data_IF_229127950784
#
_entry.id   IF_229127950784
#
_cell.length_a   1.000
_cell.length_b   1.000
_cell.length_c   1.000
_cell.angle_alpha   90.00
_cell.angle_beta   90.00
_cell.angle_gamma   90.00
#
_symmetry.space_group_name_H-M   'P 1'
#
loop_
_entity.id
_entity.type
_entity.pdbx_description
1 polymer ?
#
# COMPACT_ATOMS: atom_id res chain seq x y z
N UNK A 1 31.64 -6.10 8.83
CA UNK A 1 32.05 -6.00 7.72
C UNK A 1 33.08 -4.63 7.36
N UNK A 2 34.32 -4.93 6.86
CA UNK A 2 35.05 -3.71 7.00
C UNK A 2 35.13 -3.21 5.72
N UNK A 3 35.64 -1.96 5.20
CA UNK A 3 35.77 -1.76 4.08
C UNK A 3 35.97 -2.56 2.63
N UNK A 4 37.31 -3.33 3.15
CA UNK A 4 37.93 -4.11 2.16
C UNK A 4 37.05 -5.79 1.92
N UNK A 5 35.57 -5.43 2.54
CA UNK A 5 34.69 -6.77 2.75
C UNK A 5 34.09 -6.51 1.54
N UNK A 6 33.92 -4.95 0.90
CA UNK A 6 32.89 -4.59 0.45
C UNK A 6 33.50 -4.48 -1.31
N UNK A 7 32.40 -4.74 -2.37
CA UNK A 7 32.71 -4.76 -3.49
C UNK A 7 32.37 -2.67 -4.20
N UNK A 8 33.65 -2.69 -5.64
CA UNK A 8 32.68 -1.76 -5.77
C UNK A 8 31.68 -1.39 -6.90
N UNK A 9 30.66 -0.83 -6.69
CA UNK A 9 29.31 -0.95 -7.76
C UNK A 9 29.77 -1.13 -8.83
N UNK A 10 31.01 -0.92 -9.61
CA UNK A 10 31.04 -1.14 -10.79
C UNK A 10 31.66 -2.88 -10.87
N UNK A 11 31.99 -3.25 -9.74
CA UNK A 11 32.41 -5.15 -10.07
C UNK A 11 31.63 -5.60 -10.07
N UNK A 12 29.97 -4.82 -9.61
CA UNK A 12 28.57 -5.87 -10.12
C UNK A 12 27.93 -5.52 -11.74
N UNK A 13 28.08 -4.27 -11.89
CA UNK A 13 27.73 -3.57 -12.70
C UNK A 13 28.01 -3.98 -13.62
N UNK A 14 29.17 -3.75 -14.28
CA UNK A 14 29.98 -4.00 -15.28
C UNK A 14 30.99 -5.63 -15.82
N UNK A 15 30.20 -6.51 -13.90
CA UNK A 15 31.10 -7.72 -13.68
C UNK A 15 32.60 -7.74 -14.44
N UNK A 16 33.26 -6.61 -13.77
CA UNK A 16 34.65 -6.78 -13.89
C UNK A 16 35.43 -7.39 -12.57
N UNK A 17 34.58 -7.55 -11.79
CA UNK A 17 35.46 -8.28 -10.53
C UNK A 17 34.03 -9.24 -9.42
N UNK A 18 33.38 -10.17 -10.33
CA UNK A 18 32.44 -10.92 -9.55
C UNK A 18 32.34 -11.53 -8.59
N UNK A 19 33.93 -12.08 -8.02
CA UNK A 19 34.53 -12.98 -7.51
C UNK A 19 34.44 -12.27 -6.38
N UNK A 20 34.90 -10.73 -6.21
CA UNK A 20 34.52 -9.72 -4.81
C UNK A 20 32.92 -9.97 -4.23
N UNK A 21 32.09 -9.40 -5.14
CA UNK A 21 30.93 -9.61 -5.34
C UNK A 21 30.43 -11.12 -4.36
N UNK A 22 30.81 -12.25 -4.96
CA UNK A 22 30.56 -13.91 -4.15
C UNK A 22 31.13 -13.37 -3.12
N UNK A 23 32.38 -13.25 -2.45
CA UNK A 23 33.14 -12.97 -1.32
C UNK A 23 32.60 -11.58 -0.48
N UNK A 24 31.87 -11.05 -0.69
CA UNK A 24 30.96 -9.87 -0.45
C UNK A 24 29.70 -10.73 0.43
N UNK A 25 29.16 -11.71 -0.28
CA UNK A 25 27.89 -12.24 0.27
C UNK A 25 28.22 -13.38 0.72
N UNK A 26 29.26 -14.32 1.00
CA UNK A 26 29.67 -15.16 1.76
C UNK A 26 30.15 -14.67 2.96
N UNK A 27 30.62 -13.76 2.88
CA UNK A 27 30.83 -12.81 4.02
C UNK A 27 29.81 -12.40 4.88
N UNK A 28 28.55 -11.84 4.14
CA UNK A 28 27.26 -11.05 4.36
C UNK A 28 26.29 -13.25 5.11
N UNK A 29 26.23 -13.63 4.12
CA UNK A 29 25.76 -15.21 4.53
C UNK A 29 26.56 -15.67 6.12
N UNK A 30 27.60 -15.38 6.52
CA UNK A 30 28.44 -16.13 7.48
C UNK A 30 27.94 -15.05 8.88
N UNK A 31 27.59 -13.68 8.54
CA UNK A 31 27.39 -12.61 9.75
C UNK A 31 26.57 -13.55 10.80
N UNK A 32 26.88 -12.98 12.03
CA UNK A 32 26.28 -12.98 13.17
C UNK A 32 24.57 -13.33 12.86
N UNK A 33 24.17 -11.88 12.49
CA UNK A 33 22.91 -11.30 11.93
C UNK A 33 21.92 -12.47 11.35
N UNK A 34 22.71 -13.21 9.99
CA UNK A 34 22.63 -14.11 9.00
C UNK A 34 22.14 -15.46 9.91
N UNK A 35 23.03 -15.93 10.44
CA UNK A 35 22.95 -16.90 11.40
C UNK A 35 22.08 -16.93 12.43
N UNK A 36 21.17 -16.21 13.28
CA UNK A 36 20.35 -15.90 13.84
C UNK A 36 19.35 -15.91 13.11
N UNK A 37 19.01 -15.35 12.41
CA UNK A 37 17.89 -15.32 11.38
C UNK A 37 17.69 -16.91 10.68
N UNK A 38 18.71 -17.88 11.08
CA UNK A 38 18.26 -19.45 10.88
C UNK A 38 19.00 -19.50 8.65
N UNK A 39 19.72 -18.92 8.41
CA UNK A 39 20.01 -19.01 7.38
C UNK A 39 21.64 -19.64 7.43
N UNK A 40 21.86 -20.58 6.61
CA UNK A 40 23.36 -21.09 6.39
C UNK A 40 24.06 -20.49 5.79
N UNK A 41 25.72 -20.06 5.73
CA UNK A 41 26.14 -19.65 5.13
C UNK A 41 26.87 -20.24 4.31
N UNK A 42 27.33 -19.75 3.18
CA UNK A 42 28.42 -20.43 1.89
C UNK A 42 29.15 -20.01 2.16
N UNK A 43 30.67 -20.37 1.53
CA UNK A 43 30.85 -21.79 1.60
C UNK A 43 30.77 -22.96 2.30
N UNK A 44 30.02 -23.96 2.23
CA UNK A 44 29.81 -24.79 3.55
C UNK A 44 31.54 -25.14 3.89
N UNK A 45 32.54 -25.70 2.86
CA UNK A 45 33.84 -25.36 3.36
C UNK A 45 34.72 -24.43 3.38
N UNK A 46 35.85 -24.18 4.53
CA UNK A 46 36.89 -23.17 4.26
C UNK A 46 37.82 -23.50 2.69
N UNK A 47 37.81 -22.86 1.79
CA UNK A 47 38.26 -22.74 0.32
C UNK A 47 40.07 -22.42 1.32
N UNK A 48 40.64 -22.87 0.37
CA UNK A 48 42.46 -22.76 0.68
C UNK A 48 42.73 -21.27 0.38
N UNK A 49 42.19 -20.94 -0.29
CA UNK A 49 42.80 -20.11 -1.66
C UNK A 49 42.30 -18.60 -1.19
N UNK A 50 42.64 -17.74 -1.63
CA UNK A 50 41.85 -16.16 -1.89
C UNK A 50 40.95 -16.20 -2.26
N UNK A 51 39.33 -16.21 -1.47
CA UNK A 51 38.78 -16.59 -2.03
C UNK A 51 38.05 -15.24 -3.01
N UNK A 52 38.69 -14.95 -3.36
CA UNK A 52 38.37 -13.76 -4.52
C UNK A 52 39.16 -14.57 -6.18
N UNK A 53 40.23 -14.79 -5.67
CA UNK A 53 41.30 -15.65 -6.78
C UNK A 53 40.47 -17.09 -7.15
N UNK A 54 39.97 -17.40 -6.07
CA UNK A 54 38.85 -19.27 -6.41
C UNK A 54 38.04 -18.91 -7.69
N UNK A 55 37.04 -17.51 -7.43
CA UNK A 55 35.80 -17.07 -7.85
C UNK A 55 36.54 -16.61 -9.18
N UNK A 56 37.23 -15.91 -9.42
CA UNK A 56 37.82 -15.07 -10.57
C UNK A 56 38.39 -16.25 -11.48
N UNK A 57 39.34 -17.18 -11.10
CA UNK A 57 39.88 -17.91 -11.86
C UNK A 57 38.96 -19.21 -12.40
N UNK A 58 37.24 -19.54 -11.97
CA UNK A 58 36.61 -20.57 -12.55
C UNK A 58 36.02 -19.92 -13.91
N UNK A 59 36.22 -20.76 -14.84
CA UNK A 59 36.14 -20.34 -16.17
C UNK A 59 34.55 -19.91 -16.56
N UNK A 60 33.97 -20.09 -15.56
CA UNK A 60 32.31 -19.52 -15.34
C UNK A 60 31.74 -18.16 -15.82
N UNK A 61 32.85 -17.49 -14.38
CA UNK A 61 32.91 -16.06 -14.09
C UNK A 61 33.65 -15.25 -15.39
N UNK A 62 34.53 -15.72 -16.31
CA UNK A 62 35.47 -14.72 -16.84
C UNK A 62 35.00 -14.24 -18.35
N UNK A 63 33.97 -15.41 -18.76
CA UNK A 63 32.83 -14.92 -19.51
C UNK A 63 31.15 -14.68 -19.36
N UNK A 64 31.14 -14.33 -18.41
CA UNK A 64 30.18 -13.35 -17.40
C UNK A 64 29.86 -12.25 -18.17
N UNK A 65 30.93 -11.10 -18.79
CA UNK A 65 30.35 -10.02 -19.03
C UNK A 65 30.04 -10.28 -20.39
N UNK A 66 30.46 -10.87 -21.17
CA UNK A 66 30.14 -11.26 -22.86
C UNK A 66 28.98 -12.14 -22.63
N UNK A 67 28.43 -13.11 -21.95
CA UNK A 67 27.26 -13.80 -21.96
C UNK A 67 26.14 -12.90 -21.30
N UNK A 68 26.57 -12.13 -20.17
CA UNK A 68 25.78 -10.86 -19.87
C UNK A 68 25.16 -9.62 -21.08
N UNK A 69 26.04 -9.48 -22.40
CA UNK A 69 25.03 -8.75 -22.86
C UNK A 69 24.57 -9.52 -24.11
N UNK A 70 24.97 -10.64 -24.78
CA UNK A 70 24.00 -11.29 -25.74
C UNK A 70 22.79 -12.11 -24.79
N UNK A 71 22.83 -11.82 -23.73
CA UNK A 71 21.36 -12.46 -22.76
C UNK A 71 20.81 -11.45 -22.38
N UNK A 72 19.18 -10.81 -22.67
CA UNK A 72 18.48 -10.11 -22.17
C UNK A 72 18.39 -11.09 -20.85
N UNK A 73 18.50 -9.81 -19.60
CA UNK A 73 17.57 -10.76 -18.21
C UNK A 73 16.21 -10.89 -18.49
N UNK A 74 15.64 -12.04 -17.92
CA UNK A 74 14.21 -12.13 -17.92
C UNK A 74 13.45 -11.59 -16.64
N UNK A 75 12.49 -10.27 -17.36
CA UNK A 75 12.20 -9.19 -16.12
C UNK A 75 11.48 -9.69 -15.14
N UNK A 76 10.61 -10.89 -15.98
CA UNK A 76 9.74 -11.00 -15.35
C UNK A 76 9.55 -11.51 -13.62
N UNK A 77 10.77 -12.31 -13.13
CA UNK A 77 10.60 -12.99 -12.33
C UNK A 77 11.78 -12.33 -11.38
N UNK A 78 12.49 -11.36 -11.85
CA UNK A 78 13.36 -11.41 -10.66
C UNK A 78 12.86 -10.18 -9.81
N UNK A 79 12.04 -9.56 -9.58
CA UNK A 79 11.60 -8.61 -8.84
C UNK A 79 10.24 -9.01 -7.72
N UNK A 80 10.53 -10.30 -8.28
CA UNK A 80 9.42 -11.48 -7.06
C UNK A 80 10.00 -11.79 -5.80
N UNK A 81 11.17 -10.90 -5.43
CA UNK A 81 12.04 -11.61 -4.33
C UNK A 81 11.47 -10.57 -3.16
N UNK A 82 10.53 -10.83 -2.03
CA UNK A 82 10.28 -11.06 -0.32
C UNK A 82 9.86 -9.41 -0.21
N UNK A 83 11.36 -8.20 -0.36
CA UNK A 83 10.54 -7.11 0.36
C UNK A 83 9.29 -6.22 0.18
N UNK A 84 9.19 -6.16 -1.23
CA UNK A 84 7.69 -5.78 -1.85
C UNK A 84 6.60 -6.85 -1.39
N UNK A 85 6.52 -7.84 -1.48
CA UNK A 85 5.85 -9.01 -1.12
C UNK A 85 5.30 -9.29 1.12
N UNK A 86 6.38 -8.28 1.28
CA UNK A 86 6.58 -8.41 3.46
C UNK A 86 6.07 -7.16 3.65
N UNK A 87 6.11 -5.96 2.79
CA UNK A 87 5.32 -5.09 3.05
C UNK A 87 3.77 -5.07 2.42
N UNK A 88 3.65 -5.26 1.17
CA UNK A 88 2.10 -5.22 0.76
C UNK A 88 1.21 -6.66 1.94
N UNK A 89 2.22 -7.92 2.14
CA UNK A 89 1.12 -8.67 3.16
C UNK A 89 1.17 -8.18 4.33
N UNK A 90 2.38 -7.25 5.18
CA UNK A 90 2.02 -7.08 6.37
C UNK A 90 0.64 -5.38 6.52
N UNK A 91 1.04 -4.86 5.27
CA UNK A 91 -0.07 -3.90 5.42
C UNK A 91 -1.24 -4.56 4.98
N UNK A 92 -1.86 -5.88 4.34
CA UNK A 92 -3.09 -6.38 4.13
C UNK A 92 -3.40 -6.70 5.62
N UNK A 93 -2.23 -7.44 6.47
CA UNK A 93 -2.83 -8.15 7.86
C UNK A 93 -3.22 -6.66 8.52
N UNK A 94 -2.75 -5.19 8.35
CA UNK A 94 -3.34 -4.42 9.11
C UNK A 94 -4.71 -4.15 8.72
N UNK A 95 -4.60 -4.19 7.52
CA UNK A 95 -6.28 -3.33 6.99
C UNK A 95 -7.08 -4.54 7.57
N UNK A 96 -7.13 -5.71 7.29
CA UNK A 96 -7.68 -7.08 7.88
C UNK A 96 -7.96 -7.26 9.69
N UNK A 97 -6.99 -6.69 10.31
CA UNK A 97 -7.19 -6.19 11.62
C UNK A 97 -7.86 -5.16 12.23
N UNK A 98 -8.12 -3.92 11.08
CA UNK A 98 -8.55 -2.62 11.44
C UNK A 98 -9.92 -2.64 10.95
N UNK A 99 -10.06 -3.07 9.86
CA UNK A 99 -11.38 -2.86 8.64
C UNK A 99 -12.08 -3.96 8.64
N UNK A 100 -11.58 -5.31 8.57
CA UNK A 100 -12.49 -6.53 8.55
C UNK A 100 -13.09 -6.89 9.86
N UNK A 101 -12.62 -6.52 10.91
CA UNK A 101 -12.79 -7.65 12.10
C UNK A 101 -13.87 -6.70 12.67
N UNK A 102 -14.47 -7.73 13.43
CA UNK A 102 -15.98 -7.25 13.95
C UNK A 102 -15.28 -6.12 15.44
N UNK A 103 -15.78 -5.40 16.11
CA UNK A 103 -15.85 -5.08 17.19
C UNK A 103 -16.81 -5.81 18.17
N UNK A 104 -17.03 -6.34 19.06
CA UNK A 104 -17.30 -7.10 19.79
C UNK A 104 -17.95 -6.09 21.17
N UNK A 105 -17.19 -5.41 21.09
CA UNK A 105 -17.81 -4.39 22.27
C UNK A 105 -19.42 -4.49 22.68
N UNK A 106 -19.77 -4.91 24.42
CA UNK A 106 -21.00 -4.30 24.87
C UNK A 106 -21.54 -2.94 24.73
N UNK A 107 -20.97 -2.28 24.57
CA UNK A 107 -21.72 -0.32 24.42
C UNK A 107 -21.69 -0.42 22.98
N UNK A 108 -20.22 -0.70 22.17
CA UNK A 108 -21.50 -0.54 20.30
C UNK A 108 -22.85 -1.39 20.12
N UNK A 109 -23.16 -2.92 20.84
CA UNK A 109 -23.80 -3.53 20.85
C UNK A 109 -25.07 -2.93 21.21
N UNK A 110 -25.27 -2.11 22.00
CA UNK A 110 -26.55 -1.65 22.66
C UNK A 110 -26.66 -0.16 22.14
N UNK A 111 -25.81 0.43 21.50
CA UNK A 111 -25.94 1.25 20.62
C UNK A 111 -26.67 1.02 19.31
N UNK A 112 -26.18 -0.01 18.44
CA UNK A 112 -26.28 -0.52 17.65
C UNK A 112 -28.08 -1.32 17.39
N UNK A 113 -28.22 -1.83 18.83
CA UNK A 113 -29.59 -2.07 18.95
C UNK A 113 -30.92 -0.92 18.17
N UNK A 114 -30.68 0.32 18.25
CA UNK A 114 -31.56 0.75 17.64
C UNK A 114 -31.54 1.14 16.09
N UNK A 115 -30.54 0.87 15.69
CA UNK A 115 -30.43 0.50 14.32
C UNK A 115 -30.60 -0.45 13.40
N UNK A 116 -31.73 0.14 12.36
CA UNK A 116 -32.04 -0.93 11.76
C UNK A 116 -30.79 -1.95 10.77
N UNK A 117 -29.65 -1.42 10.08
CA UNK A 117 -28.43 -2.40 9.95
C UNK A 117 -28.04 -3.50 10.80
N UNK A 118 -28.25 -2.55 12.31
CA UNK A 118 -27.21 -3.16 13.18
C UNK A 118 -28.09 -4.58 13.07
N UNK A 119 -29.49 -4.36 13.55
CA UNK A 119 -30.00 -5.23 13.88
C UNK A 119 -30.47 -6.80 12.36
N UNK A 120 -30.08 -6.29 11.21
CA UNK A 120 -29.72 -7.01 10.14
C UNK A 120 -29.26 -8.41 10.43
N UNK A 121 -30.32 -9.22 9.86
CA UNK A 121 -29.11 -10.50 10.37
C UNK A 121 -29.43 -11.63 8.47
N UNK A 122 -28.50 -11.38 7.65
CA UNK A 122 -27.99 -11.81 6.16
C UNK A 122 -28.42 -13.28 6.33
N UNK A 123 -29.65 -13.43 5.38
CA UNK A 123 -29.89 -15.20 5.03
C UNK A 123 -29.66 -15.74 4.29
N UNK A 124 -28.73 -15.01 3.03
CA UNK A 124 -28.03 -15.60 2.01
C UNK A 124 -26.88 -15.50 1.94
N UNK A 125 -26.22 -16.15 1.51
CA UNK A 125 -24.39 -15.38 0.61
C UNK A 125 -24.59 -14.31 0.01
N UNK A 126 -25.29 -13.85 -0.12
CA UNK A 126 -25.43 -12.46 -1.56
C UNK A 126 -26.04 -11.20 -0.03
N UNK A 127 -26.37 -11.75 1.11
CA UNK A 127 -26.57 -11.13 2.34
C UNK A 127 -25.38 -10.45 2.75
N UNK A 128 -24.66 -11.78 2.93
CA UNK A 128 -23.45 -11.89 3.65
C UNK A 128 -22.26 -11.03 3.19
N UNK A 129 -22.15 -10.60 1.64
CA UNK A 129 -21.19 -10.10 1.18
C UNK A 129 -21.76 -8.43 0.87
N UNK A 130 -22.97 -8.63 0.77
CA UNK A 130 -23.50 -6.80 1.52
C UNK A 130 -23.33 -6.39 2.60
N UNK A 131 -23.46 -7.14 3.63
CA UNK A 131 -23.21 -6.84 4.74
C UNK A 131 -21.56 -6.49 5.04
N UNK A 132 -21.09 -7.20 4.49
CA UNK A 132 -19.55 -7.57 4.57
C UNK A 132 -19.20 -6.13 3.95
N UNK A 133 -20.08 -5.87 2.85
CA UNK A 133 -19.80 -4.29 2.03
C UNK A 133 -19.27 -3.08 3.21
N UNK A 134 -20.94 -3.12 3.28
CA UNK A 134 -21.18 -1.85 4.08
C UNK A 134 -20.59 -1.87 5.64
N UNK A 135 -20.42 -3.13 6.14
CA UNK A 135 -19.73 -3.29 7.77
C UNK A 135 -17.99 -2.73 7.64
N UNK A 136 -17.73 -3.43 6.80
CA UNK A 136 -16.21 -2.94 6.53
C UNK A 136 -16.03 -1.70 5.83
N UNK A 137 -16.69 -0.94 4.90
CA UNK A 137 -16.96 1.12 4.93
C UNK A 137 -16.93 1.22 6.39
N UNK A 138 -17.74 1.15 6.77
CA UNK A 138 -18.76 1.26 8.08
C UNK A 138 -17.15 1.77 8.95
N UNK A 139 -16.30 0.26 8.95
CA UNK A 139 -15.17 0.41 10.18
C UNK A 139 -13.61 0.91 9.32
N UNK A 140 -13.76 1.13 7.99
CA UNK A 140 -13.13 2.02 7.27
C UNK A 140 -13.05 3.39 7.73
N UNK A 141 -14.45 4.13 7.52
CA UNK A 141 -14.10 5.43 7.89
C UNK A 141 -14.49 5.78 9.64
N UNK A 142 -15.26 5.38 10.38
CA UNK A 142 -15.44 5.59 12.20
C UNK A 142 -13.99 5.03 12.60
N UNK A 143 -13.56 3.84 11.99
CA UNK A 143 -12.54 3.40 12.81
C UNK A 143 -10.87 4.22 11.87
N UNK A 144 -10.58 2.96 11.15
CA UNK A 144 -9.31 3.89 10.38
C UNK A 144 -8.75 5.03 10.03
N UNK A 145 -9.93 5.92 9.57
CA UNK A 145 -9.79 7.08 9.06
C UNK A 145 -10.10 7.74 10.25
N UNK A 146 -10.66 7.83 10.84
CA UNK A 146 -11.10 8.52 12.40
C UNK A 146 -9.95 8.65 13.22
N UNK A 147 -9.57 7.14 13.07
CA UNK A 147 -8.43 7.53 14.15
C UNK A 147 -7.11 7.93 13.79
N UNK A 148 -6.66 7.77 11.79
CA UNK A 148 -5.88 8.81 11.36
C UNK A 148 -5.87 9.72 11.62
N UNK A 149 -7.00 10.74 11.66
CA UNK A 149 -7.35 12.72 11.96
C UNK A 149 -7.64 12.74 13.54
N UNK A 150 -8.09 11.59 13.58
CA UNK A 150 -7.89 12.41 15.52
C UNK A 150 -6.77 12.33 16.26
N UNK A 151 -6.20 10.82 15.86
CA UNK A 151 -4.94 10.59 16.68
C UNK A 151 -3.59 11.10 16.54
N UNK A 152 -3.41 11.03 15.03
CA UNK A 152 -2.21 11.66 14.30
C UNK A 152 -2.12 12.78 13.59
N UNK A 153 -3.44 13.12 12.54
CA UNK A 153 -3.51 14.24 11.54
C UNK A 153 -3.17 15.15 12.54
N UNK A 154 -4.51 15.82 13.46
CA UNK A 154 -4.37 17.03 14.22
C UNK A 154 -3.36 17.23 15.26
N UNK A 155 -2.92 16.10 16.16
CA UNK A 155 -2.12 16.32 17.18
C UNK A 155 -0.64 16.51 16.44
N UNK A 156 -0.37 15.82 15.30
CA UNK A 156 1.51 16.45 14.76
C UNK A 156 1.33 17.65 13.87
N UNK A 157 0.16 17.88 13.84
CA UNK A 157 0.33 19.39 13.21
C UNK A 157 0.76 20.41 14.02
N UNK A 158 0.44 20.76 15.18
CA UNK A 158 1.39 21.38 16.16
C UNK A 158 2.51 20.95 16.51
N UNK A 159 2.97 20.22 15.84
CA UNK A 159 4.60 19.79 16.46
C UNK A 159 5.52 19.65 15.16
N UNK A 160 5.03 19.18 14.39
CA UNK A 160 6.11 19.29 12.35
C UNK A 160 5.58 20.36 11.29
N UNK A 161 6.43 20.93 10.93
CA UNK A 161 6.20 21.78 9.82
C UNK A 161 5.30 21.54 8.85
N UNK A 162 4.80 22.80 8.84
CA UNK A 162 3.40 22.31 7.85
C UNK A 162 3.73 21.57 6.12
N UNK A 163 4.78 22.11 5.89
CA UNK A 163 5.46 21.06 4.41
C UNK A 163 5.30 19.79 4.93
N UNK A 164 6.07 18.93 6.22
CA UNK A 164 6.41 17.93 6.38
C UNK A 164 5.08 17.67 7.17
N UNK A 165 4.22 17.84 7.41
CA UNK A 165 2.35 17.70 7.66
C UNK A 165 2.07 17.47 6.94
N UNK A 166 1.76 18.34 5.47
CA UNK A 166 1.42 18.17 4.22
C UNK A 166 2.07 16.89 3.79
N UNK A 167 3.34 16.63 3.63
CA UNK A 167 3.92 15.56 2.66
C UNK A 167 3.52 14.45 3.76
N UNK A 168 3.24 14.28 4.80
CA UNK A 168 2.95 13.02 5.50
C UNK A 168 1.68 12.27 5.25
N UNK A 169 0.82 13.44 5.33
CA UNK A 169 -1.00 13.40 5.58
C UNK A 169 -1.58 13.42 3.78
N UNK A 170 -1.14 14.00 2.92
CA UNK A 170 -1.33 14.00 1.68
C UNK A 170 -2.36 14.75 1.41
N UNK A 171 -3.80 14.20 1.15
CA UNK A 171 -4.95 14.57 1.02
C UNK A 171 -5.95 13.23 1.65
N UNK A 172 -5.49 13.16 2.60
CA UNK A 172 -6.25 12.24 3.86
C UNK A 172 -7.57 12.86 4.03
N UNK A 173 -7.29 13.82 4.43
CA UNK A 173 -8.73 14.29 5.15
C UNK A 173 -9.61 14.56 3.80
N UNK A 174 -9.77 14.85 2.47
CA UNK A 174 -10.07 14.74 1.40
C UNK A 174 -10.72 13.18 1.32
N UNK A 175 -9.80 12.16 1.58
CA UNK A 175 -10.10 10.95 1.23
C UNK A 175 -11.64 10.92 2.74
N UNK A 176 -11.02 10.93 3.92
CA UNK A 176 -11.69 10.94 4.81
C UNK A 176 -13.29 11.85 4.47
N UNK A 177 -13.27 12.77 4.28
CA UNK A 177 -14.67 13.91 3.86
C UNK A 177 -15.43 12.56 2.45
N UNK A 178 -14.64 12.23 1.50
CA UNK A 178 -15.27 11.24 0.39
C UNK A 178 -15.74 9.81 0.86
N UNK A 179 -14.90 9.27 1.33
CA UNK A 179 -15.46 7.96 2.09
C UNK A 179 -16.85 8.56 3.00
N UNK A 180 -16.52 9.27 3.81
CA UNK A 180 -17.81 9.62 4.35
C UNK A 180 -19.07 9.73 3.82
N UNK A 181 -18.87 10.82 3.06
CA UNK A 181 -20.17 10.67 1.88
C UNK A 181 -20.79 9.41 1.31
N UNK A 182 -19.39 8.69 0.44
CA UNK A 182 -19.85 7.62 -0.02
C UNK A 182 -20.56 6.22 0.89
N UNK A 183 -19.87 6.54 1.99
CA UNK A 183 -20.34 5.47 3.68
C UNK A 183 -22.52 5.73 3.36
N UNK A 184 -22.29 7.18 3.20
CA UNK A 184 -23.92 7.26 3.57
C UNK A 184 -24.75 7.19 2.78
N UNK A 185 -24.70 7.07 1.05
CA UNK A 185 -24.98 7.24 0.22
C UNK A 185 -24.75 5.60 -0.15
N UNK A 186 -23.98 4.86 -0.08
CA UNK A 186 -23.73 3.31 0.45
C UNK A 186 -25.21 3.06 1.21
N UNK A 187 -25.10 3.39 2.13
CA UNK A 187 -26.33 2.95 3.53
C UNK A 187 -27.41 2.86 3.04
N UNK A 188 -27.88 3.72 2.43
CA UNK A 188 -29.14 3.81 1.94
C UNK A 188 -29.51 2.94 0.78
N UNK A 189 -28.33 2.75 -0.12
CA UNK A 189 -28.44 1.77 -1.43
C UNK A 189 -28.66 0.24 -0.95
N UNK A 190 -27.91 -0.02 0.24
CA UNK A 190 -27.70 -1.48 0.85
C UNK A 190 -28.98 -1.75 1.62
N UNK A 191 -29.68 -0.57 2.68
CA UNK A 191 -31.00 -0.78 3.32
C UNK A 191 -31.94 -1.10 2.28
N UNK A 192 -32.22 -0.44 0.98
CA UNK A 192 -33.11 -1.10 0.17
C UNK A 192 -33.09 -2.20 -0.88
N UNK A 193 -31.09 -2.39 -0.86
CA UNK A 193 -31.19 -4.12 -1.67
C UNK A 193 -31.58 -5.09 -0.76
N UNK A 194 -31.61 -4.93 0.47
CA UNK A 194 -31.94 -6.08 1.59
C UNK A 194 -33.34 -6.11 1.97
N UNK A 195 -33.90 -4.85 1.66
CA UNK A 195 -35.52 -4.96 2.47
C UNK A 195 -35.50 -4.60 3.24
N UNK A 196 -34.95 -3.31 3.64
CA UNK A 196 -35.38 -2.85 5.61
C UNK A 196 -35.62 -1.63 5.42
N UNK A 197 -35.47 -1.10 4.05
CA UNK A 197 -36.50 0.12 3.71
C UNK A 197 -36.86 -0.25 2.38
N UNK A 198 -37.82 1.00 2.29
CA UNK A 198 -38.42 0.96 0.77
C UNK A 198 -38.23 2.25 -0.38
N UNK A 199 -37.87 2.35 -1.09
CA UNK A 199 -38.00 3.77 -1.82
C UNK A 199 -39.03 4.69 -2.03
N UNK A 200 -38.91 6.06 -2.13
CA UNK A 200 -40.29 6.53 -2.02
C UNK A 200 -41.04 5.57 -3.91
N UNK A 201 -42.08 5.82 -3.93
CA UNK A 201 -43.55 5.95 -4.37
C UNK A 201 -43.15 5.52 -6.07
N UNK A 202 -42.01 6.97 -6.07
CA UNK A 202 -42.09 7.44 -7.27
C UNK A 202 -40.34 7.80 -7.80
N UNK A 203 -40.11 7.20 -7.22
CA UNK A 203 -38.63 7.48 -7.54
C UNK A 203 -37.41 6.10 -7.86
N UNK A 204 -36.77 6.14 -9.19
CA UNK A 204 -36.00 4.70 -9.32
C UNK A 204 -34.89 4.47 -7.86
N UNK A 205 -35.04 3.27 -7.60
CA UNK A 205 -34.29 2.52 -6.65
C UNK A 205 -32.96 2.75 -6.93
N UNK A 206 -31.80 3.43 -6.12
CA UNK A 206 -30.90 3.68 -5.93
C UNK A 206 -29.99 2.44 -6.02
N UNK A 207 -29.26 1.94 -6.20
CA UNK A 207 -28.47 0.27 -6.13
C UNK A 207 -27.28 0.69 -5.78
N UNK A 208 -26.76 -0.54 -5.02
CA UNK A 208 -24.96 -0.36 -4.77
C UNK A 208 -24.40 -0.10 -6.06
N UNK A 209 -24.45 -0.84 -7.18
CA UNK A 209 -23.38 -0.29 -8.29
C UNK A 209 -24.10 0.76 -8.62
N UNK A 210 -25.01 1.23 -8.75
CA UNK A 210 -25.04 3.56 -8.72
C UNK A 210 -24.35 4.26 -8.12
N UNK A 211 -24.12 3.75 -7.14
CA UNK A 211 -23.16 4.24 -6.04
C UNK A 211 -21.79 4.27 -6.36
N UNK A 212 -21.59 3.24 -6.40
CA UNK A 212 -20.05 3.00 -7.10
C UNK A 212 -20.04 4.21 -8.05
N UNK A 213 -20.82 3.66 -9.59
CA UNK A 213 -20.54 4.69 -10.69
C UNK A 213 -20.61 5.99 -10.19
N UNK A 214 -21.27 6.35 -9.56
CA UNK A 214 -21.76 8.28 -9.33
C UNK A 214 -20.40 8.59 -8.00
N UNK A 215 -19.78 8.16 -7.44
CA UNK A 215 -18.32 8.04 -6.81
C UNK A 215 -17.26 7.72 -7.55
N UNK A 216 -17.61 7.43 -8.35
CA UNK A 216 -15.87 7.08 -9.10
C UNK A 216 -14.92 8.08 -9.42
N UNK A 217 -15.59 9.18 -9.52
CA UNK A 217 -14.82 10.14 -10.35
C UNK A 217 -14.18 11.07 -9.14
N UNK A 218 -14.76 10.43 -7.58
CA UNK A 218 -14.01 10.89 -6.79
C UNK A 218 -12.74 10.49 -5.93
N UNK A 219 -12.80 8.94 -6.31
CA UNK A 219 -12.00 8.07 -6.11
C UNK A 219 -10.17 8.41 -6.65
N UNK A 220 -10.85 8.98 -7.72
CA UNK A 220 -9.19 9.25 -8.58
C UNK A 220 -8.12 10.26 -7.38
N UNK A 221 -8.79 10.73 -6.74
CA UNK A 221 -8.26 11.15 -5.53
C UNK A 221 -7.42 10.80 -5.35
N UNK A 222 -7.30 8.99 -4.81
CA UNK A 222 -6.24 7.96 -4.46
C UNK A 222 -5.28 8.15 -5.56
N UNK A 223 -5.25 9.01 -6.84
CA UNK A 223 -3.85 8.96 -7.55
C UNK A 223 -3.10 9.62 -6.75
N UNK A 224 -2.82 11.05 -6.13
CA UNK A 224 -2.28 11.90 -5.65
C UNK A 224 -1.99 11.16 -4.38
N UNK A 225 -2.80 10.59 -3.45
CA UNK A 225 -2.74 10.20 -2.57
C UNK A 225 -1.55 8.47 -2.66
N UNK A 226 -1.84 7.68 -3.58
CA UNK A 226 -0.85 6.51 -4.29
C UNK A 226 0.69 6.78 -4.08
N UNK A 227 0.74 8.08 -5.30
CA UNK A 227 1.87 8.12 -5.44
C UNK A 227 2.63 8.98 -4.49
N UNK A 228 2.62 9.53 -3.80
CA UNK A 228 3.15 9.95 -2.42
C UNK A 228 3.26 9.60 -1.35
N UNK A 229 2.79 8.34 -1.20
CA UNK A 229 2.81 7.45 -0.15
C UNK A 229 4.04 7.13 0.20
N UNK A 230 5.26 6.51 -1.08
CA UNK A 230 6.52 6.15 -0.43
C UNK A 230 7.24 7.27 0.14
N UNK A 231 6.96 8.67 -0.29
CA UNK A 231 7.40 9.49 0.29
C UNK A 231 6.92 9.89 1.55
N UNK A 232 5.95 9.79 1.89
CA UNK A 232 5.65 9.94 2.91
C UNK A 232 6.08 9.41 3.90
N UNK A 233 5.82 7.78 3.79
CA UNK A 233 7.12 6.47 4.46
C UNK A 233 8.68 7.32 4.82
N UNK A 234 8.91 7.27 3.88
CA UNK A 234 10.55 7.96 3.87
C UNK A 234 10.66 9.17 5.31
N UNK A 235 9.68 10.36 5.03
CA UNK A 235 9.74 11.47 5.33
C UNK A 235 9.42 10.84 6.96
N UNK A 236 8.50 10.36 7.22
CA UNK A 236 7.67 9.52 9.00
C UNK A 236 9.12 9.00 9.26
N UNK A 237 10.19 8.20 8.44
CA UNK A 237 11.38 7.72 8.87
C UNK A 237 12.25 8.70 9.32
N UNK A 238 12.66 9.83 8.20
CA UNK A 238 13.47 10.84 8.39
C UNK A 238 13.32 11.45 9.99
N UNK A 239 12.25 12.19 10.20
CA UNK A 239 11.69 12.63 11.18
C UNK A 239 11.89 11.91 12.21
N UNK A 240 11.53 10.34 12.58
CA UNK A 240 11.64 9.93 13.68
C UNK A 240 13.56 10.06 14.18
N UNK A 241 13.85 9.70 13.11
CA UNK A 241 15.63 10.17 13.00
C UNK A 241 16.15 11.07 13.92
N UNK A 242 15.70 12.09 13.05
CA UNK A 242 16.56 13.22 13.14
C UNK A 242 15.35 14.56 14.58
N UNK A 243 14.30 14.08 14.49
CA UNK A 243 13.35 14.90 15.41
C UNK A 243 13.29 14.39 16.53
N UNK A 244 13.70 14.37 17.47
CA UNK A 244 13.21 13.69 19.42
C UNK A 244 11.55 13.78 19.74
N UNK A 245 11.52 15.48 19.43
CA UNK A 245 9.89 15.82 19.82
C UNK A 245 9.02 15.14 18.96
N UNK A 246 9.37 15.12 17.57
CA UNK A 246 8.24 14.17 17.03
C UNK A 246 8.55 13.05 16.84
N UNK A 247 9.23 12.65 17.20
CA UNK A 247 9.42 10.95 17.64
C UNK A 247 8.47 10.76 18.61
N UNK A 248 8.94 11.71 19.83
CA UNK A 248 7.50 10.98 21.37
C UNK A 248 6.75 11.51 20.92
N UNK A 249 5.86 12.72 19.88
CA UNK A 249 4.78 12.78 19.70
C UNK A 249 4.04 11.58 18.78
N UNK A 250 4.96 11.14 18.19
CA UNK A 250 4.57 9.95 16.91
C UNK A 250 4.14 8.65 18.16
N UNK A 251 4.62 8.40 19.10
CA UNK A 251 4.58 7.18 20.43
C UNK A 251 3.78 7.71 21.22
N UNK A 252 3.28 9.05 21.67
CA UNK A 252 2.26 9.34 22.15
C UNK A 252 0.71 8.93 21.69
N UNK A 253 0.82 9.34 20.18
CA UNK A 253 -0.52 8.98 19.59
C UNK A 253 -0.31 7.63 19.06
N UNK A 254 0.70 6.59 18.93
CA UNK A 254 0.14 5.31 18.61
C UNK A 254 -0.10 4.49 19.93
N UNK A 255 -0.01 5.38 20.88
CA UNK A 255 -0.48 4.17 22.18
C UNK A 255 -1.79 4.68 22.29
N UNK A 256 -1.89 6.11 21.99
CA UNK A 256 -3.60 6.83 22.77
C UNK A 256 -4.92 5.86 21.52
N UNK A 257 -3.81 5.92 20.21
CA UNK A 257 -4.71 5.59 18.71
C UNK A 257 -4.81 3.88 19.18
N UNK A 258 -4.08 2.87 18.73
CA UNK A 258 -4.23 1.93 19.29
C UNK A 258 -3.39 0.72 19.77
N UNK A 259 -2.89 1.50 21.09
CA UNK A 259 -1.80 0.99 22.24
C UNK A 259 -0.40 0.78 21.46
N UNK A 260 -0.38 1.16 20.52
CA UNK A 260 1.00 1.29 19.98
C UNK A 260 1.30 -0.36 19.03
N UNK A 261 0.26 -0.76 18.35
CA UNK A 261 0.64 -1.63 17.95
C UNK A 261 0.45 -2.05 16.57
N UNK A 262 0.54 -0.85 16.03
CA UNK A 262 0.75 -0.23 14.81
C UNK A 262 1.63 0.91 14.48
N UNK A 263 2.71 0.86 13.86
CA UNK A 263 3.30 2.71 13.30
C UNK A 263 2.02 3.44 11.91
N UNK A 264 2.61 4.70 12.32
CA UNK A 264 2.18 5.61 11.15
C UNK A 264 1.80 5.03 9.97
N UNK A 265 3.43 5.10 9.59
CA UNK A 265 3.84 4.71 8.12
C UNK A 265 2.57 3.60 7.89
N UNK A 266 2.52 2.85 8.54
CA UNK A 266 1.65 1.59 8.57
C UNK A 266 -0.21 1.45 8.17
N UNK A 267 -0.66 2.32 9.09
CA UNK A 267 -1.38 2.72 8.40
C UNK A 267 -1.89 3.61 7.79
N UNK A 268 -1.27 4.68 7.48
CA UNK A 268 -1.42 5.25 6.15
C UNK A 268 -0.97 4.40 4.72
N UNK A 269 -0.90 2.75 5.01
CA UNK A 269 -1.39 2.15 4.06
C UNK A 269 -2.82 1.93 3.55
N UNK A 270 -3.66 1.77 4.51
CA UNK A 270 -4.85 1.33 5.00
C UNK A 270 -5.61 1.97 3.66
N UNK A 271 -5.58 3.52 3.46
CA UNK A 271 -6.39 3.46 2.10
C UNK A 271 -6.64 3.20 0.78
N UNK A 272 -5.03 2.82 0.64
CA UNK A 272 -4.50 1.98 -0.29
C UNK A 272 -5.26 0.79 -1.07
N UNK A 273 -4.90 0.24 0.77
CA UNK A 273 -5.89 -1.66 0.26
C UNK A 273 -7.06 -0.87 0.68
N UNK A 274 -8.09 -0.42 0.57
CA UNK A 274 -9.51 -0.67 0.63
C UNK A 274 -10.16 -0.18 -0.31
N UNK A 275 -9.23 0.94 -1.55
CA UNK A 275 -9.89 1.24 -2.88
C UNK A 275 -9.24 -0.50 -3.78
N UNK A 276 -8.56 -0.88 -2.95
CA UNK A 276 -7.94 -2.55 -4.04
C UNK A 276 -9.21 -3.59 -3.95
N UNK A 277 -9.89 -3.53 -2.69
CA UNK A 277 -11.01 -4.40 -2.21
C UNK A 277 -12.06 -4.14 -2.88
N UNK A 278 -12.76 -2.99 -3.56
CA UNK A 278 -14.01 -2.67 -3.93
C UNK A 278 -14.26 -3.55 -5.08
N UNK A 279 -13.10 -3.78 -5.87
CA UNK A 279 -13.48 -4.48 -7.34
C UNK A 279 -13.47 -6.13 -6.80
N UNK A 280 -13.27 -7.01 -6.01
CA UNK A 280 -13.06 -8.08 -5.23
C UNK A 280 -14.72 -8.44 -4.63
N UNK A 281 -14.51 -7.26 -3.54
CA UNK A 281 -16.32 -7.06 -3.17
C UNK A 281 -17.55 -7.56 -3.93
N UNK A 282 -17.64 -6.61 -5.17
CA UNK A 282 -18.25 -6.61 -6.29
C UNK A 282 -18.05 -7.71 -6.81
N UNK A 283 -17.29 -8.55 -7.47
CA UNK A 283 -16.72 -9.41 -7.95
C UNK A 283 -17.46 -10.40 -7.15
N UNK A 284 -17.69 -10.40 -6.10
CA UNK A 284 -18.28 -11.89 -5.41
C UNK A 284 -19.45 -11.30 -5.19
N UNK A 285 -20.34 -10.21 -5.20
CA UNK A 285 -21.56 -10.14 -5.07
C UNK A 285 -22.29 -10.23 -6.04
N UNK A 286 -21.77 -10.17 -8.08
CA UNK A 286 -22.17 -10.49 -9.04
C UNK A 286 -22.16 -11.78 -9.31
N UNK A 287 -21.12 -13.10 -8.79
CA UNK A 287 -21.52 -14.05 -8.84
C UNK A 287 -22.44 -15.26 -7.93
N UNK A 288 -23.22 -14.19 -6.85
CA UNK A 288 -23.72 -14.26 -5.80
C UNK A 288 -25.58 -13.55 -6.52
N UNK A 289 -25.38 -12.92 -7.64
CA UNK A 289 -26.67 -12.72 -8.12
C UNK A 289 -26.94 -12.85 -9.63
N UNK A 290 -28.65 -13.35 -9.70
CA UNK A 290 -29.34 -13.53 -10.54
C UNK A 290 -29.11 -13.19 -12.02
N UNK A 291 -28.58 -13.78 -12.96
CA UNK A 291 -28.10 -13.25 -14.02
C UNK A 291 -29.64 -12.35 -14.92
N UNK A 292 -30.70 -12.51 -14.20
CA UNK A 292 -31.97 -11.83 -14.85
C UNK A 292 -32.35 -10.69 -13.32
N UNK A 293 -31.19 -11.09 -12.62
CA UNK A 293 -31.91 -9.52 -11.59
C UNK A 293 -31.57 -8.13 -11.81
N UNK A 294 -32.13 -7.26 -12.22
CA UNK A 294 -31.52 -5.68 -12.42
C UNK A 294 -30.74 -5.06 -11.82
N UNK A 295 -30.22 -5.71 -10.89
CA UNK A 295 -29.14 -5.28 -10.00
C UNK A 295 -27.65 -5.84 -10.63
N UNK A 296 -28.05 -6.79 -11.24
CA UNK A 296 -26.67 -7.62 -11.92
C UNK A 296 -25.81 -6.39 -13.36
N UNK A 297 -26.53 -6.12 -14.13
CA UNK A 297 -25.96 -4.96 -14.74
C UNK A 297 -25.17 -3.50 -14.16
N UNK A 298 -26.10 -2.79 -13.38
CA UNK A 298 -25.29 -1.97 -11.92
C UNK A 298 -23.55 -2.15 -11.33
N UNK A 299 -23.84 -3.22 -11.05
CA UNK A 299 -22.95 -4.08 -10.39
C UNK A 299 -21.65 -4.32 -11.32
N UNK A 300 -21.97 -4.94 -12.23
CA UNK A 300 -20.69 -4.99 -13.61
C UNK A 300 -20.02 -3.92 -14.07
N UNK A 301 -20.97 -2.77 -14.03
CA UNK A 301 -20.58 -1.89 -14.82
C UNK A 301 -19.52 -0.89 -13.42
N UNK A 302 -20.29 -1.13 -12.15
CA UNK A 302 -19.53 -0.86 -10.81
C UNK A 302 -18.07 -1.62 -10.29
N UNK A 303 -18.18 -2.46 -11.33
CA UNK A 303 -16.70 -3.98 -11.14
C UNK A 303 -16.10 -2.97 -11.75
N UNK A 304 -16.36 -2.61 -13.00
CA UNK A 304 -15.13 -1.95 -14.37
C UNK A 304 -14.59 -0.46 -13.48
N UNK A 305 -16.02 0.34 -13.20
CA UNK A 305 -15.11 1.13 -12.81
C UNK A 305 -14.55 1.47 -11.30
N UNK A 306 -14.26 0.75 -10.62
CA UNK A 306 -13.24 0.14 -9.33
C UNK A 306 -12.58 -0.35 -9.35
N UNK A 307 -11.70 -0.63 -11.17
CA UNK A 307 -11.10 -1.53 -11.61
C UNK A 307 -9.89 -0.39 -12.52
N UNK A 308 -10.99 0.44 -13.51
CA UNK A 308 -10.40 1.42 -14.10
C UNK A 308 -9.66 2.45 -12.73
N UNK A 309 -10.07 2.30 -11.94
CA UNK A 309 -9.20 3.37 -10.68
C UNK A 309 -8.42 2.72 -9.89
N UNK A 310 -8.16 1.27 -9.98
CA UNK A 310 -7.16 0.62 -9.68
C UNK A 310 -6.25 1.06 -11.02
N UNK A 311 -6.14 0.95 -12.00
CA UNK A 311 -5.16 0.81 -13.08
C UNK A 311 -5.26 2.25 -12.94
N UNK A 312 -5.49 3.23 -13.38
CA UNK A 312 -5.35 4.53 -13.04
C UNK A 312 -4.96 4.91 -11.73
N UNK A 313 -4.16 4.54 -10.77
CA UNK A 313 -3.43 4.52 -9.66
C UNK A 313 -2.05 4.16 -10.16
N UNK A 314 -2.39 3.11 -10.45
CA UNK A 314 -1.26 2.39 -10.84
C UNK A 314 -0.17 3.03 -11.91
N UNK A 315 -1.12 3.95 -12.94
CA UNK A 315 -0.24 4.76 -13.81
C UNK A 315 0.12 6.06 -13.61
N UNK A 316 -0.36 6.55 -12.43
CA UNK A 316 -0.58 7.74 -11.78
C UNK A 316 1.05 7.38 -10.77
N UNK A 317 0.87 6.65 -10.31
CA UNK A 317 2.06 6.19 -9.48
C UNK A 317 3.67 5.65 -10.29
N UNK A 318 3.27 5.07 -11.64
CA UNK A 318 4.57 4.74 -12.71
C UNK A 318 4.93 6.32 -13.28
N UNK A 319 3.87 7.13 -13.65
CA UNK A 319 4.44 8.47 -13.90
C UNK A 319 5.11 9.19 -12.86
N UNK A 320 5.18 8.88 -11.76
CA UNK A 320 5.91 10.18 -10.64
C UNK A 320 6.84 9.43 -10.18
N UNK A 321 6.89 8.34 -10.33
CA UNK A 321 8.58 7.17 -10.24
C UNK A 321 9.11 8.01 -10.88
N UNK A 322 8.46 7.49 -12.80
CA UNK A 322 9.31 8.24 -13.63
C UNK A 322 9.94 9.54 -14.07
N UNK A 323 8.54 10.56 -13.32
CA UNK A 323 9.30 12.19 -12.85
C UNK A 323 10.36 11.93 -11.84
N UNK A 324 10.65 11.29 -10.73
CA UNK A 324 11.42 11.28 -9.67
C UNK A 324 12.85 11.00 -10.13
N UNK A 325 12.84 9.71 -11.27
CA UNK A 325 13.95 9.19 -12.00
C UNK A 325 14.28 10.48 -12.76
N UNK A 326 13.85 10.89 -13.79
CA UNK A 326 13.95 12.02 -14.69
C UNK A 326 14.64 13.40 -14.02
N UNK A 327 14.04 13.82 -12.49
CA UNK A 327 14.67 14.52 -12.17
C UNK A 327 15.93 14.27 -11.32
N UNK A 328 16.41 13.21 -11.29
CA UNK A 328 17.44 12.58 -10.41
C UNK A 328 18.32 12.87 -11.48
N UNK A 329 18.50 12.21 -12.88
CA UNK A 329 19.13 12.24 -13.98
C UNK A 329 19.48 13.65 -14.31
N UNK A 330 18.56 14.42 -14.24
CA UNK A 330 19.00 16.34 -14.63
C UNK A 330 19.78 16.34 -13.23
N UNK A 331 19.65 16.28 -12.14
CA UNK A 331 20.74 16.88 -11.30
C UNK A 331 21.83 16.03 -10.91
N UNK A 332 22.27 14.85 -11.24
CA UNK A 332 23.22 14.60 -11.79
C UNK A 332 24.13 14.64 -12.91
N UNK A 333 23.52 15.22 -14.14
CA UNK A 333 24.56 16.35 -15.00
C UNK A 333 24.49 17.15 -14.71
N UNK A 334 25.77 17.39 -14.73
CA UNK A 334 27.12 18.75 -14.05
C UNK A 334 26.55 20.06 -15.04
N UNK A 335 26.34 19.63 -16.26
CA UNK A 335 26.39 20.41 -17.30
C UNK A 335 25.04 20.63 -18.26
N UNK A 336 24.16 20.47 -17.62
CA UNK A 336 22.55 20.68 -17.90
C UNK A 336 22.44 22.47 -17.81
N UNK A 337 22.96 23.24 -17.64
CA UNK A 337 23.00 24.86 -17.93
C UNK A 337 23.90 24.67 -19.49
N UNK A 338 22.66 24.96 -20.37
CA UNK A 338 22.16 25.81 -21.95
C UNK A 338 21.17 25.17 -22.33
N UNK A 339 20.07 25.35 -21.91
CA UNK A 339 19.33 26.28 -23.43
C UNK A 339 17.81 27.41 -22.35
N UNK A 340 19.19 28.29 -21.50
CA UNK A 340 18.53 29.78 -21.67
C UNK A 340 18.45 30.18 -23.21
N UNK A 341 17.31 29.95 -23.79
CA UNK A 341 17.22 30.27 -24.73
C UNK A 341 17.06 32.24 -24.47
N UNK A 342 18.49 32.90 -25.25
CA UNK A 342 18.71 34.43 -25.55
C UNK A 342 17.56 34.89 -26.44
N UNK A 343 17.04 35.84 -25.96
CA UNK A 343 16.30 37.02 -26.38
C UNK A 343 14.55 36.39 -27.04
#
# INVERSE_FOLDING_TARGET
>A
MKQDDLFDPWDLYRLNDFGKVLTTLSKLSNSPQAKLAGYRGFPLKPISHSSVEYYNDEAIYRHLRDDAKAHEPPTENAYSLGAVQEEEKTSGRIYDTIVCQRSNSQREIKLAESDKWASFKPETKRDHCIKELYDTETNYVEKALNMIINYFYTPLQDVMQPEDHRLIFMNIVELACIHQSFRDHLRQAVLYTVGLETPPSNEKTVTIGDVFKAWKEKFVAYGDYCSQLPESRSRICQLEKTNPLVRQKIVECGIAANRNQFHLQDLLSIPMQRVLKYHVLLSEMIKLTSIESDDRIPLEEAKEAMQDINSYVNEVKRDHEMQQLVSAIEKSITALEMVSFLN
#
